data_IF_419408121771
#
_entry.id   IF_419408121771
#
_cell.length_a   1.000
_cell.length_b   1.000
_cell.length_c   1.000
_cell.angle_alpha   90.00
_cell.angle_beta   90.00
_cell.angle_gamma   90.00
#
_symmetry.space_group_name_H-M   'P 1'
#
loop_
_entity.id
_entity.type
_entity.pdbx_description
1 polymer ?
#
# COMPACT_ATOMS: atom_id res chain seq x y z
N UNK A 1 21.92 -15.66 10.42
CA UNK A 1 21.54 -14.32 10.67
C UNK A 1 21.09 -14.20 8.70
N UNK A 2 19.96 -13.34 8.86
CA UNK A 2 19.90 -12.87 7.41
C UNK A 2 19.93 -11.99 6.78
N UNK A 3 20.28 -11.46 5.75
CA UNK A 3 20.18 -10.03 5.35
C UNK A 3 19.55 -9.79 3.47
N UNK A 4 18.67 -8.86 4.03
CA UNK A 4 18.09 -8.77 2.54
C UNK A 4 18.08 -7.51 1.70
N UNK A 5 18.30 -7.85 0.77
CA UNK A 5 18.26 -6.92 -0.16
C UNK A 5 16.79 -6.49 -1.40
N UNK A 6 17.14 -5.36 -1.85
CA UNK A 6 15.67 -4.91 -2.65
C UNK A 6 16.28 -5.91 -3.94
N UNK A 7 17.43 -5.58 -4.39
CA UNK A 7 18.33 -6.05 -5.53
C UNK A 7 19.49 -5.89 -5.32
N UNK A 8 20.51 -7.23 -6.21
CA UNK A 8 21.93 -7.20 -6.07
C UNK A 8 22.54 -5.93 -5.90
N UNK A 9 22.55 -5.16 -6.70
CA UNK A 9 23.17 -3.89 -6.91
C UNK A 9 23.01 -2.85 -5.86
N UNK A 10 22.13 -3.13 -4.40
CA UNK A 10 22.19 -2.28 -3.38
C UNK A 10 23.23 -3.55 -2.56
N UNK A 11 23.92 -4.05 -2.55
CA UNK A 11 24.40 -5.03 -1.77
C UNK A 11 25.38 -4.45 -1.68
N UNK A 12 26.12 -3.71 -0.72
CA UNK A 12 27.98 -3.53 -0.84
C UNK A 12 28.81 -4.17 -0.55
N UNK A 13 28.49 -5.88 -0.44
CA UNK A 13 28.89 -6.91 0.09
C UNK A 13 29.66 -7.20 1.54
N UNK A 14 30.56 -7.93 1.74
CA UNK A 14 30.65 -7.89 3.21
C UNK A 14 31.95 -7.36 3.34
N UNK A 15 32.58 -6.96 4.54
CA UNK A 15 34.03 -6.66 4.90
C UNK A 15 34.18 -8.04 5.32
N UNK A 16 36.08 -8.08 5.22
CA UNK A 16 36.55 -9.26 4.56
C UNK A 16 36.83 -10.34 5.70
N UNK A 17 36.23 -9.53 6.95
CA UNK A 17 36.38 -10.22 8.78
C UNK A 17 34.61 -10.85 8.45
N UNK A 18 34.04 -10.80 7.54
CA UNK A 18 32.80 -11.46 7.78
C UNK A 18 32.49 -11.97 6.21
N UNK A 19 33.36 -12.42 6.15
CA UNK A 19 33.19 -13.36 4.40
C UNK A 19 33.15 -14.86 4.98
N UNK A 20 33.94 -15.59 5.98
CA UNK A 20 33.66 -16.80 6.64
C UNK A 20 31.82 -17.03 6.88
N UNK A 21 31.15 -15.81 7.10
CA UNK A 21 29.89 -16.07 7.31
C UNK A 21 29.07 -16.95 6.17
N UNK A 22 29.35 -16.18 4.96
CA UNK A 22 28.65 -16.92 3.91
C UNK A 22 28.99 -18.29 3.39
N UNK A 23 30.10 -18.72 3.66
CA UNK A 23 31.18 -19.62 3.47
C UNK A 23 30.12 -20.74 3.91
N UNK A 24 30.17 -20.47 5.45
CA UNK A 24 29.88 -21.53 6.38
C UNK A 24 28.08 -21.82 6.68
N UNK A 25 27.24 -20.75 6.20
CA UNK A 25 25.79 -20.80 5.73
C UNK A 25 25.39 -19.94 7.36
N UNK A 26 26.39 -20.21 7.80
CA UNK A 26 25.61 -18.81 9.05
C UNK A 26 25.14 -17.27 8.91
N UNK A 27 25.39 -17.10 7.48
CA UNK A 27 24.66 -15.52 6.60
C UNK A 27 24.05 -16.04 5.73
N UNK A 28 22.30 -16.08 5.65
CA UNK A 28 22.07 -15.80 4.00
C UNK A 28 21.22 -14.80 3.56
N UNK A 29 21.86 -14.56 1.97
CA UNK A 29 21.27 -13.11 1.35
C UNK A 29 20.25 -13.26 0.64
N UNK A 30 19.36 -12.76 0.51
CA UNK A 30 18.73 -12.62 -0.11
C UNK A 30 18.08 -11.52 -0.93
N UNK A 31 17.87 -11.83 -2.27
CA UNK A 31 17.68 -10.43 -3.32
C UNK A 31 16.35 -10.82 -3.54
N UNK A 32 15.05 -10.13 -3.44
CA UNK A 32 14.10 -9.86 -3.28
C UNK A 32 13.79 -9.89 -4.83
N UNK A 33 14.58 -9.54 -6.35
CA UNK A 33 14.05 -9.38 -7.13
C UNK A 33 14.72 -10.76 -7.93
N UNK A 34 15.30 -11.75 -7.20
CA UNK A 34 15.82 -12.77 -7.42
C UNK A 34 14.85 -13.95 -7.01
N UNK A 35 14.10 -13.57 -5.96
CA UNK A 35 13.48 -14.66 -5.53
C UNK A 35 12.44 -15.76 -6.78
N UNK A 36 13.00 -16.80 -6.52
CA UNK A 36 12.43 -17.79 -7.24
C UNK A 36 10.80 -17.98 -7.12
N UNK A 37 9.95 -17.60 -8.39
CA UNK A 37 8.49 -17.87 -8.00
C UNK A 37 7.53 -18.80 -7.99
N UNK A 38 8.80 -19.87 -7.68
CA UNK A 38 8.00 -21.06 -6.47
C UNK A 38 7.95 -21.12 -5.45
N UNK A 39 8.95 -20.37 -4.65
CA UNK A 39 9.02 -20.01 -3.10
C UNK A 39 7.67 -18.95 -3.00
N UNK A 40 8.04 -17.98 -3.98
CA UNK A 40 6.73 -16.63 -3.90
C UNK A 40 5.09 -17.49 -4.53
N UNK A 41 4.80 -18.35 -4.74
CA UNK A 41 3.49 -18.36 -5.52
C UNK A 41 3.37 -20.11 -4.31
N UNK A 42 3.73 -20.00 -3.69
CA UNK A 42 3.53 -21.01 -1.96
C UNK A 42 3.41 -20.03 -0.87
N UNK A 43 3.64 -18.66 -0.68
CA UNK A 43 3.71 -18.21 0.43
C UNK A 43 3.13 -16.75 -0.31
N UNK A 44 1.78 -16.31 0.61
CA UNK A 44 1.51 -15.28 0.03
C UNK A 44 2.02 -13.87 1.11
N UNK A 45 2.97 -14.21 2.14
CA UNK A 45 4.04 -13.41 2.92
C UNK A 45 5.22 -12.88 1.98
N UNK A 46 5.82 -13.92 1.75
CA UNK A 46 6.94 -14.14 0.50
C UNK A 46 6.75 -13.38 -0.59
N UNK A 47 5.62 -13.43 -1.40
CA UNK A 47 5.05 -12.81 -2.67
C UNK A 47 4.87 -11.02 -2.19
N UNK A 48 4.24 -10.88 -1.07
CA UNK A 48 4.10 -9.17 -0.49
C UNK A 48 5.48 -8.89 -0.86
N UNK A 49 6.41 -9.12 0.39
CA UNK A 49 7.79 -8.70 0.42
C UNK A 49 8.62 -8.30 -1.01
N UNK A 50 8.41 -9.59 -2.28
CA UNK A 50 8.71 -9.11 -3.23
C UNK A 50 8.51 -8.06 -4.10
N UNK A 51 7.22 -7.56 -3.57
CA UNK A 51 6.67 -6.11 -4.15
C UNK A 51 8.08 -5.40 -4.07
N UNK A 52 8.80 -5.35 -2.76
CA UNK A 52 9.43 -4.29 -2.55
C UNK A 52 10.68 -4.08 -3.64
N UNK A 53 11.40 -5.39 -4.21
CA UNK A 53 12.44 -5.07 -5.36
C UNK A 53 11.86 -5.31 -6.64
N UNK A 54 10.93 -5.58 -6.98
CA UNK A 54 10.48 -5.31 -8.35
C UNK A 54 10.25 -4.45 -9.35
N UNK A 55 10.55 -4.12 -10.70
CA UNK A 55 9.86 -3.04 -11.26
C UNK A 55 8.56 -2.41 -11.79
N UNK A 56 8.47 -1.55 -11.43
CA UNK A 56 6.71 -1.20 -11.52
C UNK A 56 5.90 -2.05 -12.14
N UNK A 57 6.03 -2.50 -13.80
CA UNK A 57 5.28 -3.54 -14.47
C UNK A 57 5.07 -4.94 -14.18
N UNK A 58 6.46 -5.30 -13.21
CA UNK A 58 6.12 -7.01 -12.66
C UNK A 58 5.23 -6.38 -11.63
N UNK A 59 5.96 -5.89 -10.73
CA UNK A 59 5.05 -5.35 -9.53
C UNK A 59 3.41 -5.57 -9.47
N UNK A 60 3.18 -4.16 -10.62
CA UNK A 60 1.79 -4.46 -10.86
C UNK A 60 1.01 -5.69 -11.16
N UNK A 61 1.46 -7.02 -12.06
CA UNK A 61 1.01 -8.13 -12.29
C UNK A 61 1.21 -9.20 -11.17
N UNK A 62 2.08 -9.21 -10.50
CA UNK A 62 2.67 -9.45 -8.82
C UNK A 62 1.10 -9.33 -8.23
N UNK A 63 0.87 -8.29 -8.01
CA UNK A 63 -0.37 -7.46 -6.73
C UNK A 63 -1.42 -8.39 -6.82
N UNK A 64 -1.73 -7.98 -8.66
CA UNK A 64 -2.87 -8.59 -9.06
C UNK A 64 -3.15 -9.51 -8.82
N UNK A 65 -2.21 -11.10 -8.86
CA UNK A 65 -1.85 -12.22 -8.47
C UNK A 65 -2.40 -12.18 -7.32
N UNK A 66 -1.58 -11.80 -5.92
CA UNK A 66 -1.24 -11.51 -4.29
C UNK A 66 -3.23 -11.35 -4.60
N UNK A 67 -3.87 -10.21 -5.07
CA UNK A 67 -4.92 -10.02 -4.67
C UNK A 67 -6.37 -11.19 -5.20
N UNK A 68 -6.33 -11.93 -6.01
CA UNK A 68 -6.68 -12.65 -6.70
C UNK A 68 -6.56 -14.60 -5.84
N UNK A 69 -5.17 -14.30 -5.56
CA UNK A 69 -4.88 -15.77 -4.54
C UNK A 69 -5.48 -15.18 -3.13
N UNK A 70 -5.82 -14.56 -2.74
CA UNK A 70 -6.45 -13.92 -1.04
C UNK A 70 -7.52 -14.01 -1.70
N UNK A 71 -8.31 -13.58 -2.60
CA UNK A 71 -9.58 -13.85 -2.52
C UNK A 71 -10.32 -15.58 -3.25
N UNK A 72 -9.23 -15.94 -3.56
CA UNK A 72 -9.52 -17.67 -3.74
C UNK A 72 -9.23 -18.44 -2.54
N UNK A 73 -8.53 -18.07 -1.44
CA UNK A 73 -7.55 -18.83 -0.93
C UNK A 73 -8.68 -18.60 0.95
N UNK A 74 -9.27 -17.38 0.86
CA UNK A 74 -9.85 -16.75 2.51
C UNK A 74 -11.62 -16.18 1.73
N UNK A 75 -12.36 -16.34 3.01
CA UNK A 75 -13.34 -15.42 2.75
C UNK A 75 -13.19 -14.38 3.73
N UNK A 76 -11.87 -14.24 4.59
CA UNK A 76 -11.84 -13.38 5.59
C UNK A 76 -11.93 -12.11 5.06
N UNK A 77 -12.64 -11.20 5.28
CA UNK A 77 -12.63 -9.84 4.89
C UNK A 77 -11.39 -9.36 5.80
N UNK A 78 -10.91 -9.11 6.82
CA UNK A 78 -10.15 -8.82 7.42
C UNK A 78 -8.49 -9.20 6.65
N UNK A 79 -8.62 -10.37 6.41
CA UNK A 79 -7.07 -10.83 5.70
C UNK A 79 -6.65 -10.33 4.23
N UNK A 80 -8.72 -10.15 3.55
CA UNK A 80 -8.72 -9.37 2.63
C UNK A 80 -7.65 -8.00 1.97
N UNK A 81 -8.37 -7.63 3.11
CA UNK A 81 -8.47 -6.03 3.51
C UNK A 81 -6.71 -6.19 4.31
N UNK A 82 -6.18 -6.89 4.97
CA UNK A 82 -5.00 -6.34 5.54
C UNK A 82 -3.91 -6.63 4.11
N UNK A 83 -4.08 -7.59 3.24
CA UNK A 83 -3.28 -7.82 1.99
C UNK A 83 -2.89 -6.75 0.81
N UNK A 84 -4.56 -6.26 1.06
CA UNK A 84 -5.16 -4.72 0.25
C UNK A 84 -3.94 -3.99 0.99
N UNK A 85 -4.46 -3.20 1.88
CA UNK A 85 -3.33 -2.63 2.54
C UNK A 85 -1.72 -2.63 2.34
N UNK A 86 -1.17 -3.82 2.09
CA UNK A 86 0.37 -4.15 2.51
C UNK A 86 0.33 -3.48 0.86
N UNK A 87 -0.35 -3.84 -0.44
CA UNK A 87 0.00 -3.14 -1.40
C UNK A 87 -0.11 -2.23 -1.58
N UNK A 88 -1.21 -1.63 -1.46
CA UNK A 88 -0.87 0.13 -1.37
C UNK A 88 -0.01 0.60 -0.72
N UNK A 89 0.02 0.27 0.06
CA UNK A 89 1.28 1.08 1.02
C UNK A 89 2.74 0.61 0.19
N UNK A 90 3.14 -0.75 -0.27
CA UNK A 90 4.67 -0.43 -0.83
C UNK A 90 3.99 0.18 -2.24
N UNK A 91 2.90 0.40 -2.93
CA UNK A 91 3.06 1.23 -4.24
C UNK A 91 3.02 2.74 -4.09
N UNK A 92 2.45 3.21 -2.82
CA UNK A 92 2.50 4.32 -2.92
C UNK A 92 3.99 4.74 -2.67
N UNK A 93 4.35 4.35 -1.69
CA UNK A 93 6.04 4.48 -1.09
C UNK A 93 6.98 4.52 -2.30
N UNK A 94 6.87 3.52 -3.20
CA UNK A 94 7.70 3.12 -4.23
C UNK A 94 7.08 3.62 -5.67
N UNK A 95 6.48 4.03 -6.00
CA UNK A 95 5.71 4.61 -7.37
C UNK A 95 5.16 6.04 -6.87
N UNK A 96 5.98 6.97 -5.93
CA UNK A 96 5.11 7.84 -5.39
C UNK A 96 4.24 9.10 -6.48
N UNK A 97 4.64 8.76 -7.98
CA UNK A 97 4.30 9.52 -9.09
C UNK A 97 3.46 9.33 -9.63
N UNK A 98 2.75 7.70 -8.76
CA UNK A 98 1.15 7.24 -9.78
C UNK A 98 0.67 8.35 -8.81
N UNK A 99 -0.68 8.27 -9.62
CA UNK A 99 -1.96 8.77 -8.75
C UNK A 99 -2.74 7.36 -8.60
N UNK A 100 -4.31 7.98 -7.53
CA UNK A 100 -4.39 6.84 -7.20
C UNK A 100 -5.55 6.26 -8.00
N UNK A 101 -5.84 6.98 -9.01
CA UNK A 101 -6.78 5.99 -10.14
C UNK A 101 -5.89 5.15 -11.11
N UNK A 102 -4.40 5.91 -11.15
CA UNK A 102 -3.77 4.83 -12.21
C UNK A 102 -2.96 3.52 -11.16
N UNK A 103 -3.32 3.70 -9.62
CA UNK A 103 -2.82 2.68 -9.33
C UNK A 103 -4.39 1.70 -8.97
N UNK A 104 -5.21 2.25 -8.77
CA UNK A 104 -6.72 1.34 -9.01
C UNK A 104 -6.97 0.78 -10.19
N UNK A 105 -6.79 2.00 -10.93
CA UNK A 105 -6.72 0.83 -12.37
C UNK A 105 -5.74 -0.66 -12.88
N UNK A 106 -4.39 -0.16 -12.29
CA UNK A 106 -3.58 -1.24 -12.06
C UNK A 106 -3.73 -2.66 -11.21
N UNK A 107 -4.34 -2.60 -10.12
CA UNK A 107 -4.80 -3.25 -9.38
C UNK A 107 -5.76 -3.89 -9.66
N UNK A 108 -6.81 -3.03 -10.74
CA UNK A 108 -8.49 -3.81 -10.84
C UNK A 108 -9.73 -3.03 -10.45
N UNK A 109 -10.76 -2.91 -10.66
CA UNK A 109 -11.61 -1.87 -10.25
C UNK A 109 -12.64 -3.00 -8.63
N UNK A 110 -12.13 -4.02 -8.62
CA UNK A 110 -12.52 -4.88 -7.77
C UNK A 110 -11.86 -4.67 -6.47
N UNK A 111 -10.62 -3.57 -6.69
CA UNK A 111 -9.63 -2.90 -5.30
C UNK A 111 -10.12 -1.81 -4.57
N UNK A 112 -11.04 -1.83 -3.41
CA UNK A 112 -11.51 -0.70 -2.78
C UNK A 112 -10.50 -0.02 -1.79
N UNK A 113 -9.79 0.64 -3.12
CA UNK A 113 -8.93 1.73 -2.37
C UNK A 113 -9.51 2.47 -1.56
N UNK A 114 -10.51 3.14 -1.59
CA UNK A 114 -11.19 4.01 -0.30
C UNK A 114 -11.08 3.27 0.71
N UNK A 115 -10.78 2.11 1.15
CA UNK A 115 -10.79 1.60 2.39
C UNK A 115 -9.54 1.31 3.31
N UNK A 116 -8.93 1.38 2.20
CA UNK A 116 -7.35 1.35 3.03
C UNK A 116 -7.24 2.86 3.50
N UNK A 117 -6.23 2.38 4.47
CA UNK A 117 -5.84 3.31 5.96
C UNK A 117 -5.21 4.29 4.99
N UNK A 118 -4.62 4.19 4.55
CA UNK A 118 -3.98 5.69 3.45
C UNK A 118 -4.60 6.48 2.98
N UNK A 119 -5.51 5.86 2.43
CA UNK A 119 -6.26 6.66 1.58
C UNK A 119 -7.57 7.30 2.29
N UNK A 120 -7.94 6.80 3.50
CA UNK A 120 -9.09 7.28 4.98
C UNK A 120 -7.96 8.60 4.91
N UNK A 121 -6.51 8.23 5.51
CA UNK A 121 -5.99 9.67 5.96
C UNK A 121 -5.37 10.34 5.25
N UNK A 122 -5.24 10.71 4.11
CA UNK A 122 -5.86 11.83 2.86
C UNK A 122 -6.87 12.41 2.59
N UNK A 123 -8.09 11.76 2.52
CA UNK A 123 -9.14 11.87 2.77
C UNK A 123 -9.82 13.05 4.10
N UNK A 124 -9.55 12.16 5.49
CA UNK A 124 -9.62 12.92 6.48
C UNK A 124 -8.43 14.01 6.73
N UNK A 125 -7.13 14.28 6.56
CA UNK A 125 -6.74 15.75 5.50
C UNK A 125 -7.13 16.70 5.21
N UNK A 126 -7.58 16.05 3.94
CA UNK A 126 -8.94 17.43 3.14
C UNK A 126 -10.07 17.83 3.72
N UNK A 127 -10.54 16.86 3.75
CA UNK A 127 -11.81 16.94 5.63
C UNK A 127 -11.63 18.14 6.19
N UNK A 128 -10.33 17.91 7.30
CA UNK A 128 -9.63 18.88 8.22
C UNK A 128 -9.50 20.23 7.78
N UNK A 129 -8.54 20.82 6.40
CA UNK A 129 -8.41 21.83 5.64
C UNK A 129 -8.94 22.64 4.96
N UNK A 130 -10.33 21.26 4.20
CA UNK A 130 -10.83 22.51 3.11
C UNK A 130 -12.29 22.61 3.94
N UNK A 131 -13.22 21.50 5.12
CA UNK A 131 -14.77 22.15 5.10
C UNK A 131 -14.54 22.85 6.13
N UNK A 132 -14.21 23.59 6.95
CA UNK A 132 -14.38 24.98 8.57
C UNK A 132 -14.25 26.07 6.83
N UNK A 133 -13.45 26.39 6.43
CA UNK A 133 -13.10 27.22 5.37
C UNK A 133 -14.50 27.50 4.84
N UNK A 134 -14.68 26.78 3.93
CA UNK A 134 -15.56 26.50 2.25
C UNK A 134 -17.19 26.63 3.36
N UNK A 135 -17.13 26.24 4.83
CA UNK A 135 -18.51 26.91 5.35
C UNK A 135 -18.71 28.02 5.98
N UNK A 136 -17.29 28.16 6.70
CA UNK A 136 -17.08 29.86 6.57
C UNK A 136 -17.22 30.96 5.24
N UNK A 137 -16.89 30.52 4.08
CA UNK A 137 -17.50 30.89 2.67
C UNK A 137 -19.00 31.01 2.21
N UNK A 138 -19.74 30.53 2.93
CA UNK A 138 -21.00 29.94 2.58
C UNK A 138 -21.09 29.24 2.05
N UNK A 139 -20.28 28.31 1.15
CA UNK A 139 -20.75 26.93 1.13
C UNK A 139 -21.66 25.87 1.50
N UNK A 140 -22.64 25.56 0.74
CA UNK A 140 -23.64 24.49 1.37
C UNK A 140 -22.60 23.07 1.68
N UNK A 141 -23.10 21.97 2.65
CA UNK A 141 -22.79 20.58 3.10
C UNK A 141 -22.70 19.88 1.56
N UNK A 142 -23.89 19.84 0.96
CA UNK A 142 -23.87 19.58 -0.27
C UNK A 142 -23.26 20.01 -1.58
N UNK A 143 -23.01 20.85 -1.72
CA UNK A 143 -22.24 21.46 -2.34
C UNK A 143 -20.44 21.34 -2.00
N UNK A 144 -19.93 21.13 -0.96
CA UNK A 144 -18.58 20.71 -0.77
C UNK A 144 -18.65 19.53 -0.76
N UNK A 145 -19.58 18.85 -0.27
CA UNK A 145 -19.48 17.42 -0.58
C UNK A 145 -19.34 16.85 -1.86
N UNK A 146 -19.60 17.72 -3.29
CA UNK A 146 -19.50 17.62 -4.19
C UNK A 146 -18.12 18.13 -5.44
N UNK A 147 -17.92 18.99 -4.25
CA UNK A 147 -16.67 19.29 -4.58
C UNK A 147 -15.56 18.81 -4.09
N UNK A 148 -15.43 18.54 -3.11
CA UNK A 148 -14.38 17.60 -2.41
C UNK A 148 -14.82 15.82 -3.16
N UNK A 149 -15.76 15.72 -3.71
CA UNK A 149 -16.18 14.14 -4.15
C UNK A 149 -16.42 13.10 -2.90
N UNK A 150 -16.41 13.60 -2.10
CA UNK A 150 -16.79 12.71 -1.22
C UNK A 150 -18.08 13.01 -0.59
N UNK A 151 -18.89 11.44 0.54
CA UNK A 151 -20.32 11.93 0.73
C UNK A 151 -21.07 12.64 1.45
N UNK A 152 -22.14 13.09 1.56
CA UNK A 152 -22.98 14.05 2.10
C UNK A 152 -22.71 14.17 3.78
N UNK A 153 -22.61 12.51 3.89
CA UNK A 153 -22.88 11.88 5.37
C UNK A 153 -21.24 11.92 5.84
N UNK A 154 -20.57 11.50 5.15
CA UNK A 154 -19.16 11.84 5.75
C UNK A 154 -19.03 13.35 5.86
N UNK A 155 -18.75 14.67 5.30
CA UNK A 155 -19.02 15.79 5.95
C UNK A 155 -19.30 16.16 6.55
N UNK A 156 -21.25 15.84 7.13
CA UNK A 156 -21.77 15.85 8.19
C UNK A 156 -21.07 15.16 9.29
N UNK A 157 -20.44 14.37 9.30
CA UNK A 157 -19.79 13.42 10.50
C UNK A 157 -18.39 13.76 10.55
N UNK A 158 -17.79 14.88 10.02
CA UNK A 158 -16.48 15.41 10.47
C UNK A 158 -16.96 16.39 11.09
N UNK A 159 -18.10 17.65 10.44
CA UNK A 159 -18.67 18.94 11.21
C UNK A 159 -19.21 18.34 12.56
N UNK A 160 -19.49 16.97 12.80
CA UNK A 160 -19.81 17.05 14.47
C UNK A 160 -18.68 16.56 15.00
N UNK A 161 -18.00 16.01 14.76
CA UNK A 161 -16.65 15.65 14.99
C UNK A 161 -15.60 17.19 15.96
N UNK A 162 -15.29 18.00 14.52
CA UNK A 162 -14.92 19.08 14.48
C UNK A 162 -15.55 19.94 15.62
N UNK A 163 -17.03 20.27 15.40
CA UNK A 163 -17.70 20.84 16.71
C UNK A 163 -17.75 20.09 18.35
N UNK A 164 -17.60 18.52 18.25
CA UNK A 164 -17.56 18.04 19.47
C UNK A 164 -16.34 18.65 20.67
N UNK A 165 -14.84 18.67 19.49
CA UNK A 165 -13.57 19.09 20.05
C UNK A 165 -13.25 20.29 20.09
N UNK A 166 -14.42 21.57 20.65
CA UNK A 166 -14.88 22.93 20.73
C UNK A 166 -15.17 22.75 22.39
#
# INVERSE_FOLDING_TARGET
AVMVFAKRGYDPGLPIHYQDFLTTQRLHLVYLDEMPDKITDQSLEVSLVQLIGLNQKVAFDRARNILEQTQAQTSDAIEQQRVLEWVVTVFVHKFPKLSREEIKTMLGTKAELKKTRFYQEVEDEILSRAVLPLLKSGMTVKAIAAELQVSVKRVNEFIKIAQAEK
#
